data_IF_189346074825
#
_entry.id   IF_189346074825
#
_cell.length_a   1.000
_cell.length_b   1.000
_cell.length_c   1.000
_cell.angle_alpha   90.00
_cell.angle_beta   90.00
_cell.angle_gamma   90.00
#
_symmetry.space_group_name_H-M   'P 1'
#
loop_
_entity.id
_entity.type
_entity.pdbx_description
1 polymer ?
#
# COMPACT_ATOMS: atom_id res chain seq x y z
N UNK A 1 -6.16 -12.92 -5.06
CA UNK A 1 -5.71 -13.08 -4.12
C UNK A 1 -6.99 -12.23 -3.15
N UNK A 2 -7.49 -12.75 -3.19
CA UNK A 2 -8.96 -12.04 -2.22
C UNK A 2 -10.02 -12.90 -2.16
N UNK A 3 -10.08 -13.39 -0.68
CA UNK A 3 -11.01 -14.55 -0.74
C UNK A 3 -11.96 -14.21 0.45
N UNK A 4 -12.24 -12.62 0.28
CA UNK A 4 -13.54 -12.27 0.86
C UNK A 4 -14.91 -12.65 0.42
N UNK A 5 -15.50 -12.61 1.20
CA UNK A 5 -17.25 -12.85 0.39
C UNK A 5 -17.48 -12.29 -1.22
N UNK A 6 -17.20 -10.87 -0.47
CA UNK A 6 -17.33 -9.67 -1.63
C UNK A 6 -16.15 -9.34 -2.48
N UNK A 7 -15.21 -10.26 -2.72
CA UNK A 7 -14.54 -10.45 -3.49
C UNK A 7 -14.83 -10.84 -5.10
N UNK A 8 -13.93 -9.98 -5.88
CA UNK A 8 -14.29 -10.17 -7.34
C UNK A 8 -13.79 -10.80 -8.35
N UNK A 9 -12.76 -11.65 -7.51
CA UNK A 9 -12.03 -12.55 -7.70
C UNK A 9 -10.87 -12.01 -8.76
N UNK A 10 -10.02 -11.37 -9.01
CA UNK A 10 -8.91 -10.62 -10.12
C UNK A 10 -8.31 -11.74 -10.58
N UNK A 11 -7.53 -12.08 -9.76
CA UNK A 11 -6.40 -12.89 -10.46
C UNK A 11 -6.75 -14.65 -9.87
N UNK A 12 -5.89 -15.58 -10.69
CA UNK A 12 -6.08 -16.96 -10.50
C UNK A 12 -5.93 -17.80 -9.11
N UNK A 13 -5.04 -16.62 -8.47
CA UNK A 13 -4.03 -17.24 -7.11
C UNK A 13 -5.61 -16.71 -5.41
N UNK A 14 -5.34 -17.54 -4.65
CA UNK A 14 -6.19 -17.22 -3.58
C UNK A 14 -5.60 -17.28 -2.19
N UNK A 15 -6.57 -16.50 -1.56
CA UNK A 15 -5.92 -15.97 -0.40
C UNK A 15 -5.91 -14.45 0.25
N UNK A 16 -5.33 -13.99 1.33
CA UNK A 16 -5.19 -12.99 1.32
C UNK A 16 -3.92 -12.06 0.86
N UNK A 17 -3.87 -10.93 0.61
CA UNK A 17 -2.84 -10.52 -0.30
C UNK A 17 -1.67 -10.63 1.04
N UNK A 18 -1.47 -9.85 1.51
CA UNK A 18 -0.60 -9.29 2.70
C UNK A 18 -0.32 -11.04 3.67
N UNK A 19 -1.01 -12.35 3.21
CA UNK A 19 -0.31 -13.36 3.20
C UNK A 19 0.52 -13.99 2.10
N UNK A 20 0.51 -12.94 1.17
CA UNK A 20 1.36 -13.35 -0.16
C UNK A 20 2.66 -13.09 0.01
N UNK A 21 3.81 -13.58 -0.44
CA UNK A 21 5.24 -13.12 -0.91
C UNK A 21 4.94 -12.12 -2.00
N UNK A 22 5.92 -11.55 -2.74
CA UNK A 22 5.93 -10.66 -3.31
C UNK A 22 6.69 -11.55 -4.86
N UNK A 23 6.62 -12.78 -4.83
CA UNK A 23 6.59 -13.96 -6.13
C UNK A 23 5.70 -14.29 -5.98
N UNK A 24 4.82 -14.86 -5.46
CA UNK A 24 3.67 -15.11 -5.47
C UNK A 24 2.55 -14.55 -6.16
N UNK A 25 2.63 -13.10 -6.08
CA UNK A 25 1.93 -11.84 -6.47
C UNK A 25 2.36 -11.82 -7.65
N UNK A 26 3.28 -11.54 -8.33
CA UNK A 26 4.03 -11.60 -9.67
C UNK A 26 4.07 -12.41 -10.65
N UNK A 27 3.88 -13.79 -9.76
CA UNK A 27 3.16 -15.11 -10.38
C UNK A 27 1.87 -15.52 -11.09
N UNK A 28 1.06 -14.45 -10.02
CA UNK A 28 -0.73 -14.49 -10.38
C UNK A 28 -1.26 -13.98 -11.78
N UNK A 29 -1.87 -14.45 -12.52
CA UNK A 29 -2.15 -13.82 -13.25
C UNK A 29 -3.57 -12.99 -12.71
N UNK A 30 -3.75 -12.02 -13.77
CA UNK A 30 -4.44 -10.72 -12.97
C UNK A 30 -5.88 -10.92 -14.80
N UNK A 31 -6.38 -11.42 -14.21
CA UNK A 31 -8.10 -11.98 -15.08
C UNK A 31 -7.52 -12.56 -16.67
N UNK A 32 -6.78 -13.45 -16.34
CA UNK A 32 -6.45 -14.42 -17.42
C UNK A 32 -5.62 -13.89 -18.56
N UNK A 33 -4.90 -12.77 -18.59
CA UNK A 33 -4.61 -11.96 -19.34
C UNK A 33 -2.83 -12.11 -19.66
N UNK A 34 -2.09 -13.07 -18.67
CA UNK A 34 -0.97 -13.27 -18.88
C UNK A 34 -0.17 -12.05 -18.15
N UNK A 35 -0.27 -11.26 -17.73
CA UNK A 35 0.20 -10.08 -17.02
C UNK A 35 -0.03 -10.72 -15.58
N UNK A 36 0.75 -9.85 -14.75
CA UNK A 36 1.09 -9.75 -12.92
C UNK A 36 0.21 -8.55 -12.29
N UNK A 37 0.48 -8.83 -11.19
CA UNK A 37 0.10 -7.70 -10.00
C UNK A 37 0.76 -6.76 -10.28
N UNK A 38 0.61 -5.74 -10.52
CA UNK A 38 1.68 -4.89 -10.40
C UNK A 38 1.86 -3.89 -9.01
N UNK A 39 3.29 -3.83 -8.91
CA UNK A 39 3.82 -2.73 -8.01
C UNK A 39 3.35 -1.60 -8.16
N UNK A 40 3.54 -1.15 -6.76
CA UNK A 40 3.24 0.58 -6.69
C UNK A 40 4.20 1.44 -7.65
N UNK A 41 4.86 0.88 -7.60
CA UNK A 41 6.54 1.43 -8.48
C UNK A 41 6.01 1.22 -9.87
N UNK A 42 5.75 0.37 -10.13
CA UNK A 42 5.32 0.14 -11.49
C UNK A 42 4.12 0.72 -12.19
N UNK A 43 3.06 1.10 -11.55
CA UNK A 43 1.69 2.09 -11.90
C UNK A 43 2.30 3.47 -11.44
N UNK A 44 3.04 3.74 -10.35
CA UNK A 44 3.55 5.11 -10.85
C UNK A 44 4.37 6.00 -11.55
N UNK A 45 5.85 4.93 -12.33
CA UNK A 45 6.14 5.08 -13.64
C UNK A 45 5.75 5.45 -14.68
N UNK A 46 3.79 4.83 -14.84
CA UNK A 46 2.72 5.07 -15.77
C UNK A 46 1.88 6.16 -15.83
N UNK A 47 1.88 6.51 -14.34
CA UNK A 47 1.18 7.89 -14.52
C UNK A 47 2.06 9.37 -14.92
N UNK A 48 1.55 10.08 -15.80
CA UNK A 48 2.38 11.26 -16.18
C UNK A 48 1.99 12.61 -15.09
N UNK A 49 2.73 13.44 -15.19
CA UNK A 49 3.27 14.06 -14.49
C UNK A 49 2.02 15.21 -13.96
N UNK A 50 1.48 15.31 -15.31
CA UNK A 50 0.47 16.33 -15.06
C UNK A 50 -1.17 16.09 -14.67
N UNK A 51 -1.26 14.68 -14.31
CA UNK A 51 -1.94 13.49 -13.73
C UNK A 51 -2.08 13.82 -12.09
N UNK A 52 -3.22 13.95 -11.15
CA UNK A 52 -3.02 13.32 -9.72
C UNK A 52 -2.79 12.34 -9.98
N UNK A 53 -2.22 11.42 -8.93
CA UNK A 53 -2.23 10.15 -8.85
C UNK A 53 -3.07 9.86 -7.10
N UNK A 54 -4.16 9.01 -7.36
CA UNK A 54 -4.99 9.14 -5.88
C UNK A 54 -4.25 7.44 -5.40
N UNK A 55 -3.63 7.20 -4.20
CA UNK A 55 -3.16 5.94 -3.74
C UNK A 55 -4.41 5.97 -2.24
N UNK A 56 -5.32 4.80 -2.72
CA UNK A 56 -5.66 4.28 -1.28
C UNK A 56 -5.86 3.66 -0.24
N UNK A 57 -5.19 4.51 0.99
CA UNK A 57 -4.44 3.10 1.90
C UNK A 57 -5.58 2.35 2.42
N UNK A 58 -5.49 1.08 2.10
CA UNK A 58 -6.24 0.27 3.07
C UNK A 58 -6.10 -0.34 4.27
N UNK A 59 -5.32 -0.93 4.05
CA UNK A 59 -4.83 -1.97 5.72
C UNK A 59 -3.31 -1.98 5.98
N UNK A 60 -3.00 -1.72 6.98
CA UNK A 60 -1.26 -2.10 7.65
C UNK A 60 -0.81 -2.91 7.87
N UNK A 61 -1.48 -3.81 7.34
CA UNK A 61 -1.26 -5.58 7.67
C UNK A 61 -1.72 -5.95 9.45
N UNK A 62 -2.94 -5.07 10.07
CA UNK A 62 -4.18 -5.53 10.43
C UNK A 62 -4.82 -6.54 10.56
N UNK A 63 -5.14 -7.08 11.12
CA UNK A 63 -6.43 -8.06 11.54
C UNK A 63 -7.58 -7.53 11.82
N UNK A 64 -7.19 -6.56 12.92
CA UNK A 64 -8.35 -6.12 13.42
C UNK A 64 -8.57 -4.43 12.92
N UNK A 65 -8.20 -4.35 11.53
CA UNK A 65 -8.74 -3.13 11.22
C UNK A 65 -9.98 -3.21 10.38
N UNK A 66 -11.52 -3.37 10.82
CA UNK A 66 -12.26 -3.26 10.12
C UNK A 66 -12.91 -1.55 10.16
N UNK A 67 -13.28 -1.73 8.74
CA UNK A 67 -14.18 -0.35 8.33
C UNK A 67 -15.33 0.20 9.41
N UNK A 68 -16.10 1.18 10.19
CA UNK A 68 -16.82 1.47 11.01
C UNK A 68 -17.07 1.03 12.10
N UNK A 69 -15.18 0.70 12.53
CA UNK A 69 -14.87 0.74 14.16
C UNK A 69 -13.38 1.11 14.34
N UNK A 70 -13.00 1.63 15.42
CA UNK A 70 -12.08 2.07 15.78
C UNK A 70 -10.51 1.66 14.53
N UNK A 71 -10.16 2.25 13.69
CA UNK A 71 -9.30 1.79 13.04
C UNK A 71 -7.44 1.47 13.75
N UNK A 72 -6.32 1.28 13.28
CA UNK A 72 -5.08 1.08 13.52
C UNK A 72 -5.09 2.68 13.69
N UNK A 73 -4.34 2.61 14.97
CA UNK A 73 -3.52 3.96 15.22
C UNK A 73 -2.66 4.67 14.19
N UNK A 74 -2.19 5.57 14.29
CA UNK A 74 -1.08 6.61 13.50
C UNK A 74 0.35 5.88 13.62
N UNK A 75 0.94 5.45 14.85
CA UNK A 75 1.89 4.47 14.99
C UNK A 75 2.14 3.32 14.25
N UNK A 76 0.68 2.26 14.21
CA UNK A 76 0.86 1.10 13.27
C UNK A 76 0.77 1.61 11.91
N UNK A 77 0.38 2.60 11.31
CA UNK A 77 0.31 2.72 10.22
C UNK A 77 1.48 3.60 9.40
N UNK A 78 2.36 4.09 10.55
CA UNK A 78 3.21 4.95 9.93
C UNK A 78 4.31 4.11 8.85
N UNK A 79 4.90 2.70 9.67
CA UNK A 79 5.78 1.98 8.79
C UNK A 79 5.36 1.32 7.52
N UNK A 80 3.95 1.53 7.25
CA UNK A 80 3.12 0.80 5.79
C UNK A 80 3.14 2.09 4.64
N UNK A 81 3.25 3.59 5.75
CA UNK A 81 2.86 4.76 4.84
C UNK A 81 4.39 5.23 4.33
N UNK A 82 5.36 5.17 5.11
CA UNK A 82 6.92 5.05 4.81
C UNK A 82 7.38 4.44 3.28
N UNK A 83 6.91 2.85 3.65
CA UNK A 83 7.25 2.58 2.39
C UNK A 83 6.39 2.66 0.72
N UNK A 84 5.42 2.88 1.30
CA UNK A 84 4.08 3.89 -0.01
C UNK A 84 5.16 4.98 -0.06
N UNK A 85 5.38 5.97 0.57
CA UNK A 85 6.46 7.37 0.02
C UNK A 85 7.05 6.94 -0.18
N UNK A 86 7.79 5.99 0.00
CA UNK A 86 9.49 5.30 -0.25
C UNK A 86 9.46 5.02 -1.93
N UNK A 87 8.06 4.04 -2.15
CA UNK A 87 7.72 3.51 -3.37
C UNK A 87 7.49 4.94 -4.96
N UNK A 88 6.97 5.79 -4.04
CA UNK A 88 6.53 7.12 -4.97
C UNK A 88 7.72 7.58 -4.62
N UNK A 89 8.63 7.76 -4.31
CA UNK A 89 9.77 9.03 -4.28
C UNK A 89 9.99 9.71 -5.67
N UNK A 90 10.10 8.46 -6.82
CA UNK A 90 10.38 8.94 -8.24
C UNK A 90 9.10 9.33 -9.26
N UNK A 91 8.19 9.73 -8.28
CA UNK A 91 6.50 9.81 -9.04
C UNK A 91 6.60 11.35 -9.32
N UNK A 92 6.63 11.86 -10.44
CA UNK A 92 6.39 13.01 -10.50
C UNK A 92 4.92 13.87 -10.38
N UNK A 93 3.96 12.97 -10.69
CA UNK A 93 2.73 13.03 -10.30
C UNK A 93 2.59 13.56 -8.71
N UNK A 94 1.87 14.94 -8.95
CA UNK A 94 0.69 14.97 -7.50
C UNK A 94 0.57 13.64 -7.03
N UNK A 95 0.75 13.37 -5.87
CA UNK A 95 0.17 12.37 -5.11
C UNK A 95 -1.31 13.01 -4.06
N UNK A 96 -2.12 11.83 -4.14
CA UNK A 96 -3.29 12.17 -3.11
C UNK A 96 -3.66 11.16 -2.47
N UNK A 97 -3.39 11.04 -0.82
CA UNK A 97 -4.07 9.93 -0.87
C UNK A 97 -5.46 9.84 0.34
N UNK A 98 -6.08 8.70 0.06
CA UNK A 98 -7.08 8.54 0.88
C UNK A 98 -7.02 7.18 1.78
N UNK A 99 -8.17 7.23 2.65
CA UNK A 99 -8.06 5.99 3.18
C UNK A 99 -9.69 6.11 3.83
N UNK A 100 -10.43 4.77 4.46
CA UNK A 100 -11.11 4.58 5.25
C UNK A 100 -10.66 5.02 6.76
N UNK A 101 -9.69 4.80 7.70
CA UNK A 101 -8.99 4.94 8.12
C UNK A 101 -8.43 6.48 8.56
N UNK A 102 -8.53 7.24 9.91
CA UNK A 102 -7.81 8.58 10.10
C UNK A 102 -6.57 8.53 10.36
N UNK A 103 -6.83 7.22 10.85
CA UNK A 103 -4.95 7.13 11.20
C UNK A 103 -3.85 6.82 10.53
N UNK A 104 -4.43 6.42 9.43
CA UNK A 104 -3.51 6.09 7.97
C UNK A 104 -3.47 7.77 7.24
N UNK A 105 -4.48 8.78 7.08
CA UNK A 105 -4.04 9.93 6.68
C UNK A 105 -3.52 10.81 7.62
N UNK A 106 -3.43 10.40 8.80
CA UNK A 106 -2.48 11.47 10.06
C UNK A 106 -1.03 10.87 9.62
N UNK A 107 -1.14 9.35 9.58
CA UNK A 107 0.29 9.09 9.35
C UNK A 107 0.83 9.85 7.88
N UNK A 108 0.19 9.61 7.18
CA UNK A 108 0.52 10.07 5.32
C UNK A 108 1.03 11.44 5.81
N UNK A 109 -0.19 12.63 6.36
CA UNK A 109 0.75 13.78 6.68
C UNK A 109 1.57 14.09 7.47
N UNK A 110 2.00 13.20 8.88
CA UNK A 110 3.48 13.22 9.32
C UNK A 110 4.55 12.75 8.63
N UNK A 111 4.42 11.86 7.72
CA UNK A 111 5.90 11.28 6.60
C UNK A 111 6.00 12.31 5.42
N UNK A 112 5.59 12.45 5.14
CA UNK A 112 5.19 13.65 4.12
C UNK A 112 5.99 14.98 4.65
N UNK A 113 5.90 15.27 5.62
CA UNK A 113 6.38 16.75 6.56
C UNK A 113 7.91 16.22 6.87
N UNK A 114 8.02 14.97 7.21
CA UNK A 114 9.63 14.13 7.86
C UNK A 114 10.74 14.39 6.42
N UNK A 115 11.36 14.75 6.60
CA UNK A 115 12.78 14.64 5.63
C UNK A 115 13.23 13.20 5.32
N UNK A 116 13.38 12.62 4.03
CA UNK A 116 13.55 11.43 3.75
C UNK A 116 15.28 10.77 4.76
N UNK A 117 16.11 11.99 5.37
CA UNK A 117 16.90 11.59 6.35
C UNK A 117 16.68 11.47 7.57
N UNK A 118 15.38 11.52 7.95
CA UNK A 118 14.60 11.62 9.52
C UNK A 118 13.66 10.55 9.69
N UNK A 119 13.24 9.90 8.37
CA UNK A 119 12.54 9.10 8.57
C UNK A 119 12.81 7.74 9.30
N UNK A 120 12.68 7.68 10.40
CA UNK A 120 13.54 6.58 11.15
C UNK A 120 13.44 5.14 10.65
N UNK A 121 14.34 4.53 10.56
CA UNK A 121 14.85 3.20 10.05
C UNK A 121 14.54 2.34 11.19
N UNK A 122 13.65 1.69 11.17
CA UNK A 122 12.96 0.66 12.44
C UNK A 122 14.05 -0.24 11.77
N UNK A 123 15.74 -0.40 12.33
CA UNK A 123 16.70 -1.29 12.43
C UNK A 123 16.00 -2.65 12.73
N UNK A 124 16.06 -3.17 11.53
CA UNK A 124 16.16 -4.58 11.97
C UNK A 124 17.41 -5.03 11.69
N UNK A 125 18.14 -5.18 12.96
CA UNK A 125 19.12 -6.04 12.99
C UNK A 125 19.20 -6.88 14.67
N UNK A 126 19.01 -7.98 14.69
CA UNK A 126 19.40 -9.01 15.74
C UNK A 126 18.54 -9.88 16.37
N UNK A 127 18.94 -11.64 15.43
CA UNK A 127 18.37 -12.88 15.82
C UNK A 127 18.00 -14.13 14.69
#
# INVERSE_FOLDING_TARGET
LDDGADSRGVTDGDGFVWNASPDELADADVLGSGEHVPTLAEVAALVPAGVEFHVELKNPGSEDARIGLDGPNVSEWRPFVERVHDALADCDAPVVYSSSFDGALEAAVEVARTPPGRRCASTRTAG
#
